data_IF_990305891820
#
_entry.id   IF_990305891820
#
_cell.length_a   1.000
_cell.length_b   1.000
_cell.length_c   1.000
_cell.angle_alpha   90.00
_cell.angle_beta   90.00
_cell.angle_gamma   90.00
#
_symmetry.space_group_name_H-M   'P 1'
#
loop_
_entity.id
_entity.type
_entity.pdbx_description
1 polymer ?
#
# COMPACT_ATOMS: atom_id res chain seq x y z
N UNK A 1 13.39 15.47 27.77
CA UNK A 1 12.80 15.14 26.39
C UNK A 1 11.41 14.71 26.57
N UNK A 2 10.92 15.64 25.60
CA UNK A 2 9.51 14.94 26.05
C UNK A 2 9.05 13.96 25.06
N UNK A 3 7.94 12.90 25.57
CA UNK A 3 7.29 11.99 25.18
C UNK A 3 7.20 11.96 23.27
N UNK A 4 8.06 10.73 22.39
CA UNK A 4 7.73 10.94 21.44
C UNK A 4 6.37 10.90 20.76
N UNK A 5 5.26 10.28 21.41
CA UNK A 5 3.92 10.27 21.09
C UNK A 5 3.37 11.54 21.20
N UNK A 6 3.53 12.35 22.80
CA UNK A 6 3.52 13.80 22.51
C UNK A 6 3.85 14.61 21.72
N UNK A 7 4.84 14.39 20.83
CA UNK A 7 5.25 15.09 20.34
C UNK A 7 4.95 15.04 18.88
N UNK A 8 4.55 13.39 18.69
CA UNK A 8 3.99 13.17 16.96
C UNK A 8 2.44 13.80 16.98
N UNK A 9 2.14 14.05 18.29
CA UNK A 9 0.36 14.82 18.20
C UNK A 9 0.77 16.18 18.52
N UNK A 10 1.62 16.72 18.33
CA UNK A 10 2.12 18.11 18.24
C UNK A 10 2.26 18.74 16.81
N UNK A 11 3.28 17.07 16.28
CA UNK A 11 3.11 17.67 14.90
C UNK A 11 1.96 17.78 13.71
N UNK A 12 0.82 17.11 14.47
CA UNK A 12 0.06 16.89 14.04
C UNK A 12 -1.52 18.00 13.96
N UNK A 13 -1.35 18.84 14.94
CA UNK A 13 -1.88 19.69 15.60
C UNK A 13 -1.19 20.73 15.12
N UNK A 14 -0.05 20.90 14.87
CA UNK A 14 0.33 22.38 13.84
C UNK A 14 0.15 22.44 12.70
N UNK A 15 0.01 21.27 11.58
CA UNK A 15 -0.19 21.28 10.56
C UNK A 15 -1.40 21.27 10.00
N UNK A 16 -1.40 21.79 8.63
CA UNK A 16 -2.48 22.36 7.64
C UNK A 16 -3.04 20.69 6.42
N UNK A 17 -2.13 19.97 6.25
CA UNK A 17 -2.08 18.97 5.42
C UNK A 17 -1.52 17.89 6.21
N UNK A 18 -2.03 16.18 6.28
CA UNK A 18 -1.40 15.12 6.16
C UNK A 18 -1.39 14.11 4.95
N UNK A 19 0.33 14.08 5.14
CA UNK A 19 0.34 13.09 3.91
C UNK A 19 0.87 11.94 4.64
N UNK A 20 -0.08 10.77 3.98
CA UNK A 20 0.26 9.17 4.89
C UNK A 20 1.44 8.61 3.85
N UNK A 21 2.27 7.68 4.24
CA UNK A 21 3.22 7.38 3.14
C UNK A 21 2.87 5.93 4.21
N UNK A 22 2.66 4.36 2.94
CA UNK A 22 2.61 3.78 3.80
C UNK A 22 2.66 2.71 2.83
N UNK A 23 3.50 1.73 3.81
CA UNK A 23 3.98 0.21 3.04
C UNK A 23 3.13 -1.20 3.05
N UNK A 24 3.89 -2.32 3.26
CA UNK A 24 2.80 -3.56 3.74
C UNK A 24 2.41 -3.66 5.47
N UNK A 25 3.41 -3.02 5.90
CA UNK A 25 3.48 -2.72 7.51
C UNK A 25 2.29 -1.87 8.37
N UNK A 26 1.38 -1.48 7.46
CA UNK A 26 0.33 -0.84 7.44
C UNK A 26 -0.61 -2.24 7.84
N UNK A 27 -1.11 -2.58 6.49
CA UNK A 27 -2.02 -3.63 6.49
C UNK A 27 -1.91 -5.15 7.77
N UNK A 28 -0.54 -5.15 8.43
CA UNK A 28 -0.48 -6.41 8.97
C UNK A 28 -1.42 -6.48 10.33
N UNK A 29 -2.04 -5.51 10.93
CA UNK A 29 -2.69 -5.03 11.86
C UNK A 29 -4.24 -5.84 11.33
N UNK A 30 -4.35 -5.51 10.22
CA UNK A 30 -6.02 -6.74 9.87
C UNK A 30 -5.73 -7.57 8.99
N UNK A 31 -4.73 -8.56 9.86
CA UNK A 31 -4.34 -9.55 9.18
C UNK A 31 -3.61 -10.18 7.93
N UNK A 32 -3.04 -8.91 7.24
CA UNK A 32 -2.52 -9.31 6.14
C UNK A 32 -0.99 -9.65 6.47
N UNK A 33 -0.72 -10.94 5.48
CA UNK A 33 0.55 -11.60 5.97
C UNK A 33 1.52 -10.42 5.65
N UNK A 34 2.81 -10.79 6.20
CA UNK A 34 3.99 -9.95 6.42
C UNK A 34 5.10 -10.58 5.72
N UNK A 35 5.10 -9.87 4.12
CA UNK A 35 6.55 -10.73 3.21
C UNK A 35 8.20 -10.45 3.44
N UNK A 36 8.37 -10.04 4.98
CA UNK A 36 8.86 -9.81 5.53
C UNK A 36 10.84 -11.21 5.23
N UNK A 37 10.93 -11.17 4.10
CA UNK A 37 12.10 -12.48 3.67
C UNK A 37 11.18 -13.23 3.27
N UNK A 38 12.37 -14.34 2.52
CA UNK A 38 11.56 -15.71 2.22
C UNK A 38 11.03 -16.72 3.08
N UNK A 39 11.39 -16.53 4.18
CA UNK A 39 10.28 -17.16 5.14
C UNK A 39 9.02 -17.28 5.14
N UNK A 40 8.78 -15.76 5.75
CA UNK A 40 7.21 -15.28 5.59
C UNK A 40 6.54 -15.13 4.61
N UNK A 41 7.42 -15.11 3.41
CA UNK A 41 6.61 -15.16 2.20
C UNK A 41 6.11 -16.59 1.90
N UNK A 42 6.88 -17.56 2.30
CA UNK A 42 6.69 -19.57 2.01
C UNK A 42 5.58 -19.95 2.85
N UNK A 43 5.58 -19.37 4.34
CA UNK A 43 4.20 -19.49 4.91
C UNK A 43 3.52 -18.79 4.77
N UNK A 44 3.05 -18.04 3.79
CA UNK A 44 2.06 -17.52 2.84
C UNK A 44 1.60 -18.25 1.93
N UNK A 45 2.97 -18.56 1.11
CA UNK A 45 2.53 -19.65 -0.27
C UNK A 45 3.52 -20.55 -0.25
N UNK A 46 3.03 -22.18 0.63
CA UNK A 46 3.59 -23.28 0.92
C UNK A 46 4.19 -23.62 -0.33
N UNK A 47 3.36 -23.65 -1.45
CA UNK A 47 3.40 -24.09 -2.84
C UNK A 47 4.47 -23.67 -3.42
N UNK A 48 4.69 -22.23 -3.46
CA UNK A 48 6.04 -21.64 -3.78
C UNK A 48 7.35 -21.57 -2.85
N UNK A 49 6.82 -22.19 -1.70
CA UNK A 49 8.39 -22.38 -0.64
C UNK A 49 8.44 -23.91 -1.32
N UNK A 50 7.60 -24.68 -1.69
CA UNK A 50 8.37 -26.36 -1.89
C UNK A 50 8.78 -26.27 -3.61
N UNK A 51 8.29 -24.94 -4.19
CA UNK A 51 9.21 -25.35 -5.50
C UNK A 51 10.43 -23.96 -5.51
N UNK A 52 10.85 -23.46 -4.33
CA UNK A 52 11.65 -22.73 -4.33
C UNK A 52 12.04 -21.54 -4.75
N UNK A 53 10.36 -20.99 -5.26
CA UNK A 53 10.53 -20.01 -6.26
C UNK A 53 10.45 -18.74 -4.70
N UNK A 54 11.34 -17.63 -5.35
CA UNK A 54 10.92 -16.54 -4.52
C UNK A 54 9.83 -15.70 -4.70
N UNK A 55 10.01 -14.36 -3.77
CA UNK A 55 8.46 -13.43 -4.33
C UNK A 55 9.15 -12.98 -5.50
N UNK A 56 10.20 -12.31 -5.80
CA UNK A 56 11.26 -11.34 -6.98
C UNK A 56 10.75 -12.57 -8.52
N UNK A 57 10.66 -13.64 -8.18
CA UNK A 57 10.31 -14.70 -9.65
C UNK A 57 9.23 -15.08 -9.70
N UNK A 58 8.05 -14.92 -8.64
CA UNK A 58 6.67 -15.26 -9.04
C UNK A 58 6.20 -13.46 -9.14
N UNK A 59 6.32 -12.59 -8.52
CA UNK A 59 6.18 -11.26 -9.14
C UNK A 59 6.91 -10.66 -10.02
N UNK A 60 7.24 -11.14 -10.78
CA UNK A 60 7.88 -11.22 -12.57
C UNK A 60 7.01 -11.24 -13.55
N UNK A 61 7.02 -10.61 -15.12
CA UNK A 61 6.12 -10.60 -15.96
C UNK A 61 6.70 -12.33 -16.89
N UNK A 62 7.68 -12.55 -16.40
CA UNK A 62 8.37 -13.71 -16.86
C UNK A 62 7.11 -15.10 -16.43
N UNK A 63 7.14 -15.06 -14.94
CA UNK A 63 6.43 -16.18 -14.65
C UNK A 63 4.32 -16.17 -15.03
N UNK A 64 3.83 -15.31 -16.20
CA UNK A 64 3.18 -15.43 -17.03
C UNK A 64 2.94 -16.13 -18.16
N UNK A 65 4.27 -15.94 -18.79
CA UNK A 65 5.04 -16.93 -19.68
C UNK A 65 4.61 -18.10 -19.32
N UNK A 66 5.65 -18.53 -18.71
CA UNK A 66 5.79 -19.88 -17.97
C UNK A 66 4.57 -20.80 -17.67
N UNK A 67 3.95 -20.00 -16.50
CA UNK A 67 3.03 -20.72 -15.99
C UNK A 67 2.11 -19.87 -15.91
N UNK A 68 0.92 -19.36 -16.67
CA UNK A 68 0.08 -18.43 -16.33
C UNK A 68 -0.86 -18.57 -15.20
N UNK A 69 -1.30 -20.04 -14.86
CA UNK A 69 -2.16 -20.28 -14.19
C UNK A 69 -1.59 -20.34 -12.57
N UNK A 70 -0.08 -20.43 -12.46
CA UNK A 70 0.58 -20.63 -11.22
C UNK A 70 0.85 -18.70 -11.03
N UNK A 71 0.98 -18.31 -11.85
CA UNK A 71 1.40 -16.62 -11.55
C UNK A 71 -0.22 -15.86 -11.17
N UNK A 72 -1.28 -16.56 -11.88
CA UNK A 72 -2.54 -16.07 -11.69
C UNK A 72 -2.96 -16.59 -9.98
N UNK A 73 -2.67 -17.79 -9.91
CA UNK A 73 -2.81 -18.64 -8.69
C UNK A 73 -2.49 -17.58 -7.41
N UNK A 74 -0.83 -16.88 -7.98
CA UNK A 74 -0.53 -16.26 -6.86
C UNK A 74 -0.96 -15.17 -6.09
N UNK A 75 -1.35 -14.08 -7.89
CA UNK A 75 -2.05 -12.94 -7.85
C UNK A 75 -3.54 -12.81 -7.23
N UNK A 76 -4.37 -13.66 -7.47
CA UNK A 76 -5.55 -14.03 -7.42
C UNK A 76 -6.25 -14.53 -6.06
N UNK A 77 -4.88 -15.06 -5.31
CA UNK A 77 -5.33 -15.65 -4.09
C UNK A 77 -5.07 -14.73 -3.31
N UNK A 78 -4.22 -13.00 -3.52
CA UNK A 78 -3.98 -11.83 -2.70
C UNK A 78 -5.18 -11.33 -2.81
N UNK A 79 -5.83 -11.27 -4.34
CA UNK A 79 -6.59 -10.23 -4.41
C UNK A 79 -8.10 -10.79 -3.67
N UNK A 80 -8.28 -11.91 -3.68
CA UNK A 80 -9.61 -12.32 -2.78
C UNK A 80 -9.23 -12.05 -1.71
N UNK A 81 -8.43 -12.52 -0.98
CA UNK A 81 -7.37 -11.66 0.44
C UNK A 81 -7.99 -10.11 0.53
N UNK A 82 -7.30 -9.63 -0.30
CA UNK A 82 -7.54 -7.96 -0.19
C UNK A 82 -9.33 -7.67 -0.42
N UNK A 83 -9.96 -8.32 -0.99
CA UNK A 83 -11.29 -7.93 -1.15
C UNK A 83 -11.86 -8.69 0.50
N UNK A 84 -11.91 -9.52 0.93
CA UNK A 84 -12.04 -10.08 2.37
C UNK A 84 -11.67 -9.20 3.30
N UNK A 85 -10.51 -8.79 3.04
CA UNK A 85 -9.51 -8.22 4.62
C UNK A 85 -9.99 -6.91 5.19
N UNK A 86 -11.00 -6.59 6.22
CA UNK A 86 -11.05 -5.53 7.00
C UNK A 86 -10.15 -4.66 7.42
N UNK A 87 -9.91 -3.42 6.73
CA UNK A 87 -9.02 -2.69 7.11
C UNK A 87 -9.20 -2.54 8.84
N UNK A 88 -8.06 -2.24 9.64
CA UNK A 88 -8.29 -2.20 10.95
C UNK A 88 -8.56 -1.14 11.79
N UNK A 89 -8.68 -0.78 12.54
CA UNK A 89 -9.33 0.41 13.09
C UNK A 89 -8.73 1.54 12.69
N UNK A 90 -7.05 1.70 12.71
CA UNK A 90 -6.05 2.42 12.68
C UNK A 90 -5.63 3.48 10.89
N UNK A 91 -6.89 2.90 10.17
CA UNK A 91 -7.05 3.85 8.90
C UNK A 91 -8.24 4.43 9.44
N UNK A 92 -9.43 4.40 10.47
CA UNK A 92 -10.44 4.89 10.68
C UNK A 92 -10.07 6.49 11.67
N UNK A 93 -8.56 6.14 12.29
CA UNK A 93 -7.85 7.23 13.08
C UNK A 93 -7.34 8.13 11.63
N UNK A 94 -6.56 7.18 11.09
CA UNK A 94 -5.92 8.68 9.96
C UNK A 94 -7.10 9.08 9.10
N UNK A 95 -8.17 9.10 9.37
CA UNK A 95 -9.22 9.45 8.10
C UNK A 95 -10.10 10.26 9.12
N UNK A 96 -9.74 10.13 10.64
CA UNK A 96 -10.33 11.09 12.06
C UNK A 96 -9.25 11.88 11.63
N UNK A 97 -8.02 12.07 11.57
CA UNK A 97 -6.94 13.10 11.93
C UNK A 97 -7.35 14.03 10.67
N UNK A 98 -7.20 13.28 9.60
CA UNK A 98 -7.38 13.76 8.11
C UNK A 98 -8.67 15.08 8.05
N UNK A 99 -10.10 14.63 8.26
CA UNK A 99 -11.15 15.74 8.51
C UNK A 99 -11.14 17.14 9.57
N UNK A 100 -10.04 16.94 10.25
CA UNK A 100 -9.90 17.74 11.42
C UNK A 100 -8.51 18.89 10.68
N UNK A 101 -7.81 18.48 9.58
CA UNK A 101 -6.98 19.63 8.92
C UNK A 101 -7.39 20.12 7.73
N UNK A 102 -7.31 21.52 8.26
CA UNK A 102 -7.70 22.43 6.55
C UNK A 102 -7.91 22.03 5.45
N UNK A 103 -6.58 21.68 4.99
CA UNK A 103 -6.15 20.50 3.98
C UNK A 103 -6.14 19.08 3.43
N UNK A 104 -6.86 18.43 4.50
CA UNK A 104 -7.02 17.16 4.27
C UNK A 104 -6.24 16.01 4.42
N UNK A 105 -6.23 14.95 4.05
CA UNK A 105 -5.16 14.20 3.65
C UNK A 105 -4.59 13.63 2.70
N UNK A 106 -3.73 13.03 1.51
CA UNK A 106 -3.28 12.24 0.80
C UNK A 106 -2.65 11.55 1.25
N UNK A 107 -2.99 9.92 0.42
CA UNK A 107 -2.14 8.89 0.84
C UNK A 107 -1.25 8.26 -0.55
N UNK A 108 -0.06 8.46 0.16
CA UNK A 108 0.90 7.41 -1.18
C UNK A 108 1.64 6.60 -0.73
N UNK A 109 1.00 4.94 -1.37
CA UNK A 109 1.83 3.69 -0.85
C UNK A 109 1.72 2.94 -2.01
N UNK A 110 2.72 1.87 -1.65
CA UNK A 110 3.26 0.76 -2.45
C UNK A 110 2.34 -0.36 -1.95
N UNK A 111 1.47 -0.38 -1.23
CA UNK A 111 0.44 -1.53 -1.29
C UNK A 111 -0.41 -1.32 -2.59
N UNK A 112 -1.01 -2.67 -2.70
CA UNK A 112 -1.97 -2.69 -4.12
C UNK A 112 -3.26 -3.27 -3.57
N UNK A 113 -3.53 -3.23 -2.52
CA UNK A 113 -4.72 -4.20 -1.70
C UNK A 113 -5.70 -3.22 -1.69
N UNK A 114 -5.95 -2.14 -2.12
CA UNK A 114 -6.86 -1.28 -2.09
C UNK A 114 -7.67 -0.87 -0.54
N UNK A 115 -6.26 -0.81 0.85
CA UNK A 115 -7.33 -1.22 2.24
C UNK A 115 -7.50 0.50 2.09
N UNK A 116 -6.91 1.55 1.87
CA UNK A 116 -7.26 2.35 2.09
C UNK A 116 -8.58 3.28 1.40
N UNK A 117 -9.16 3.03 0.43
CA UNK A 117 -10.21 3.21 -0.95
C UNK A 117 -11.35 2.17 0.42
N UNK A 118 -11.13 1.18 0.76
CA UNK A 118 -11.82 0.06 1.35
C UNK A 118 -12.38 1.00 2.99
N UNK A 119 -11.17 1.39 3.68
CA UNK A 119 -11.20 2.86 4.95
C UNK A 119 -12.40 3.68 4.89
N UNK A 120 -12.73 4.33 3.61
CA UNK A 120 -13.19 5.30 3.16
C UNK A 120 -12.49 6.62 2.71
N UNK A 121 -11.38 6.50 2.42
CA UNK A 121 -10.51 7.33 2.03
C UNK A 121 -10.98 7.71 0.53
N UNK A 122 -11.22 8.89 -0.21
CA UNK A 122 -11.34 9.35 -1.04
C UNK A 122 -10.24 8.67 -2.04
N UNK A 123 -10.62 7.85 -3.33
CA UNK A 123 -10.00 7.58 -4.47
C UNK A 123 -9.16 8.61 -5.16
N UNK A 124 -9.61 10.08 -5.47
CA UNK A 124 -8.66 11.29 -5.63
C UNK A 124 -7.54 11.47 -4.84
N UNK A 125 -7.86 11.47 -3.51
CA UNK A 125 -6.73 11.38 -2.50
C UNK A 125 -5.71 9.92 -2.47
N UNK A 126 -5.57 8.71 -3.22
CA UNK A 126 -4.66 8.05 -2.82
C UNK A 126 -3.86 7.80 -4.02
N UNK A 127 -2.63 7.94 -4.26
CA UNK A 127 -1.50 7.20 -5.02
C UNK A 127 -0.67 5.76 -4.55
N UNK A 128 -1.19 4.73 -5.77
CA UNK A 128 -0.52 3.92 -5.39
C UNK A 128 0.75 3.61 -6.05
N UNK A 129 1.53 3.84 -5.88
CA UNK A 129 2.98 3.82 -6.80
C UNK A 129 3.49 2.67 -7.23
N UNK A 130 2.79 1.59 -7.03
CA UNK A 130 3.51 0.51 -7.47
C UNK A 130 1.99 -0.34 -8.16
N UNK A 131 1.09 0.76 -9.08
CA UNK A 131 -0.56 -0.04 -9.08
C UNK A 131 -1.09 -0.55 -8.04
N UNK A 132 -2.37 -1.44 -8.72
CA UNK A 132 -3.11 -1.72 -7.92
C UNK A 132 -3.64 -3.56 -8.31
N UNK A 133 -3.82 -4.50 -7.38
CA UNK A 133 -4.50 -5.36 -7.83
C UNK A 133 -6.00 -5.37 -8.20
N UNK A 134 -6.55 -4.00 -7.86
CA UNK A 134 -8.07 -4.35 -8.28
C UNK A 134 -8.05 -3.84 -9.69
N UNK A 135 -6.87 -3.53 -10.38
CA UNK A 135 -7.34 -3.22 -11.87
C UNK A 135 -6.36 -4.02 -12.93
N UNK A 136 -6.42 -4.54 -13.74
CA UNK A 136 -6.06 -5.13 -15.13
C UNK A 136 -5.79 -4.44 -15.93
N UNK A 137 -4.61 -5.03 -16.86
CA UNK A 137 -4.04 -4.29 -17.87
C UNK A 137 -4.46 -5.71 -19.14
N UNK A 138 -3.57 -5.25 -20.39
CA UNK A 138 -3.37 -6.47 -21.22
C UNK A 138 -2.08 -6.77 -21.53
N UNK A 139 -1.74 -8.28 -21.24
CA UNK A 139 -0.27 -8.88 -21.09
C UNK A 139 0.59 -8.47 -21.89
N UNK A 140 0.14 -8.00 -23.47
CA UNK A 140 0.93 -7.72 -24.66
C UNK A 140 0.93 -5.95 -25.19
N UNK A 141 -0.06 -5.28 -24.38
CA UNK A 141 0.21 -4.21 -24.09
C UNK A 141 -0.57 -3.05 -25.69
N UNK A 142 -1.93 -4.46 -26.20
CA UNK A 142 -2.75 -3.63 -27.44
C UNK A 142 -3.03 -2.67 -27.77
N UNK A 143 -3.70 -1.69 -26.07
CA UNK A 143 -4.04 -0.67 -26.67
C UNK A 143 -3.19 0.16 -25.61
N UNK A 144 -2.83 -0.01 -24.25
CA UNK A 144 -2.83 0.55 -23.13
C UNK A 144 -3.96 1.13 -22.08
N UNK A 145 -4.79 0.26 -22.24
CA UNK A 145 -6.01 0.17 -22.06
C UNK A 145 -5.55 -0.21 -20.37
N UNK A 146 -5.91 0.26 -18.92
CA UNK A 146 -6.35 -0.53 -17.51
C UNK A 146 -7.25 -0.41 -17.54
N UNK A 147 -8.27 -1.39 -16.82
CA UNK A 147 -9.55 -1.56 -16.48
C UNK A 147 -10.01 -2.08 -15.12
N UNK A 148 -10.68 -2.18 -14.34
CA UNK A 148 -11.41 -2.79 -13.17
C UNK A 148 -11.23 -4.05 -13.22
N UNK A 149 -11.02 -4.85 -12.39
CA UNK A 149 -11.04 -6.04 -11.93
C UNK A 149 -12.22 -6.67 -11.33
N UNK A 150 -13.30 -5.94 -11.16
CA UNK A 150 -14.82 -5.95 -10.81
C UNK A 150 -15.01 -7.33 -10.84
N UNK A 151 -15.34 -7.50 -12.02
CA UNK A 151 -16.15 -8.78 -12.82
C UNK A 151 -14.95 -10.17 -13.22
N UNK A 152 -13.93 -10.19 -12.29
CA UNK A 152 -13.22 -11.10 -12.20
C UNK A 152 -13.31 -11.70 -10.60
N UNK A 153 -14.00 -12.84 -10.76
CA UNK A 153 -14.33 -13.85 -9.38
C UNK A 153 -13.14 -14.74 -9.34
N UNK A 154 -12.03 -15.17 -8.73
CA UNK A 154 -11.19 -16.37 -8.81
C UNK A 154 -11.56 -17.37 -8.23
N UNK A 155 -11.32 -18.48 -8.69
CA UNK A 155 -11.35 -19.57 -7.36
C UNK A 155 -10.00 -20.02 -7.80
N UNK A 156 -9.43 -20.31 -6.88
CA UNK A 156 -8.05 -20.40 -6.21
C UNK A 156 -8.11 -21.90 -5.49
N UNK A 157 -6.78 -22.41 -6.13
CA UNK A 157 -5.93 -23.57 -5.05
C UNK A 157 -5.13 -23.17 -4.45
N UNK A 158 -5.28 -22.47 -3.11
CA UNK A 158 -4.30 -22.05 -2.63
C UNK A 158 -3.24 -22.99 -2.28
N UNK A 159 -3.60 -24.38 -2.09
CA UNK A 159 -2.74 -25.19 -1.47
C UNK A 159 -1.14 -25.83 -2.35
N UNK A 160 -1.80 -25.10 -4.30
CA UNK A 160 -1.16 -25.37 -5.24
C UNK A 160 -0.27 -24.52 -5.51
N UNK A 161 -1.11 -22.79 -5.40
CA UNK A 161 -0.95 -22.14 -5.76
C UNK A 161 -1.08 -21.76 -7.06
N UNK A 162 -2.53 -21.88 -7.69
CA UNK A 162 -2.80 -21.86 -9.15
C UNK A 162 -4.42 -21.68 -9.17
N UNK A 163 -4.94 -21.36 -10.17
CA UNK A 163 -5.98 -20.87 -10.61
C UNK A 163 -6.71 -21.60 -10.96
N UNK A 164 -7.89 -21.45 -10.88
CA UNK A 164 -8.87 -22.77 -10.96
C UNK A 164 -9.89 -21.93 -11.53
N UNK A 165 -10.50 -20.87 -11.84
CA UNK A 165 -11.03 -20.22 -12.57
C UNK A 165 -10.81 -19.99 -14.05
N UNK A 166 -11.45 -19.73 -15.02
CA UNK A 166 -10.66 -19.17 -16.66
C UNK A 166 -10.02 -17.78 -16.26
N UNK A 167 -8.51 -18.00 -17.15
CA UNK A 167 -7.59 -16.85 -17.11
C UNK A 167 -8.31 -15.62 -17.16
N UNK A 168 -8.08 -14.15 -16.67
CA UNK A 168 -8.97 -13.01 -17.09
C UNK A 168 -8.23 -12.77 -18.79
N UNK A 169 -9.30 -11.76 -19.30
CA UNK A 169 -8.68 -11.67 -20.97
C UNK A 169 -9.17 -10.18 -21.06
N UNK A 170 -7.98 -9.68 -22.17
CA UNK A 170 -8.00 -8.22 -22.83
C UNK A 170 -9.50 -8.21 -23.43
N UNK A 171 -10.10 -7.05 -23.26
CA UNK A 171 -11.49 -6.79 -23.68
C UNK A 171 -11.40 -6.94 -25.18
N UNK A 172 -10.29 -5.79 -25.69
CA UNK A 172 -10.52 -5.17 -26.51
C UNK A 172 -8.93 -6.87 -27.90
N UNK A 173 -8.50 -7.29 -27.11
CA UNK A 173 -7.74 -8.58 -28.22
C UNK A 173 -8.12 -9.64 -27.68
N UNK A 174 -8.58 -10.19 -26.64
CA UNK A 174 -8.82 -11.43 -25.80
C UNK A 174 -7.64 -12.17 -25.52
N UNK A 175 -6.31 -11.36 -25.89
CA UNK A 175 -5.05 -12.18 -25.12
C UNK A 175 -5.14 -12.35 -23.41
N UNK A 176 -3.92 -12.71 -23.19
CA UNK A 176 -3.92 -12.49 -21.67
C UNK A 176 -4.05 -11.52 -20.83
N UNK A 177 -4.65 -11.30 -19.71
CA UNK A 177 -4.51 -10.11 -18.99
C UNK A 177 -3.89 -10.70 -17.60
N UNK A 178 -3.07 -9.19 -17.16
CA UNK A 178 -2.38 -9.54 -15.88
C UNK A 178 -2.84 -8.67 -15.07
N UNK A 179 -2.55 -8.52 -13.32
CA UNK A 179 -2.45 -7.20 -12.73
C UNK A 179 -2.10 -6.08 -13.56
N UNK A 180 -2.96 -5.03 -12.97
CA UNK A 180 -2.15 -3.83 -13.07
C UNK A 180 -0.92 -3.26 -12.02
N UNK A 181 -0.02 -3.74 -11.53
CA UNK A 181 0.97 -3.63 -10.82
C UNK A 181 2.20 -3.96 -11.00
N UNK A 182 3.29 -2.99 -10.62
CA UNK A 182 4.78 -3.10 -10.66
C UNK A 182 5.16 -4.58 -10.35
N UNK A 183 5.99 -5.05 -11.60
CA UNK A 183 6.46 -6.54 -11.21
C UNK A 183 7.97 -6.18 -11.09
N UNK A 184 8.53 -6.74 -10.65
CA UNK A 184 10.22 -6.88 -11.07
C UNK A 184 10.32 -7.20 -12.54
N UNK A 185 11.32 -6.38 -13.19
CA UNK A 185 11.88 -5.92 -14.50
C UNK A 185 10.71 -5.90 -15.37
N UNK A 186 9.71 -5.31 -14.61
CA UNK A 186 8.42 -5.02 -15.72
C UNK A 186 8.30 -3.55 -16.82
N UNK A 187 9.06 -4.12 -18.11
CA UNK A 187 8.81 -2.86 -18.38
C UNK A 187 7.60 -2.25 -19.50
N UNK A 188 6.74 -3.65 -19.44
CA UNK A 188 5.33 -3.43 -20.04
C UNK A 188 4.57 -3.08 -19.25
N UNK A 189 4.88 -2.72 -17.47
CA UNK A 189 3.90 -2.19 -16.85
C UNK A 189 3.10 -0.89 -17.06
N UNK A 190 1.81 -0.87 -17.57
CA UNK A 190 0.87 0.39 -17.45
C UNK A 190 1.05 1.65 -16.41
N UNK A 191 1.77 2.40 -16.84
CA UNK A 191 1.97 3.38 -15.39
C UNK A 191 0.73 4.61 -15.49
N UNK A 192 -0.03 4.44 -16.55
CA UNK A 192 -0.50 5.81 -17.01
C UNK A 192 -2.16 5.90 -15.40
N UNK A 193 -2.34 4.89 -14.86
CA UNK A 193 -3.38 5.05 -13.37
C UNK A 193 -2.79 5.71 -12.52
N UNK A 194 -1.20 5.17 -11.84
CA UNK A 194 -0.51 5.92 -11.13
C UNK A 194 -0.09 6.98 -11.08
N UNK A 195 0.39 7.94 -12.80
CA UNK A 195 0.63 8.85 -13.20
C UNK A 195 -0.43 10.04 -13.01
N UNK A 196 -1.43 9.50 -13.24
CA UNK A 196 -2.85 10.49 -12.80
C UNK A 196 -2.74 10.80 -11.48
N UNK A 197 -2.64 9.72 -10.58
CA UNK A 197 -2.69 10.23 -8.96
C UNK A 197 -1.87 10.92 -8.67
N UNK A 198 -0.42 10.16 -9.02
CA UNK A 198 0.66 10.96 -8.68
C UNK A 198 0.60 13.11 -8.59
N UNK A 199 0.55 13.01 -10.00
CA UNK A 199 -0.07 14.56 -10.46
C UNK A 199 -1.05 14.98 -9.63
N UNK A 200 -2.29 14.38 -9.17
CA UNK A 200 -3.00 14.75 -8.27
C UNK A 200 -2.36 15.05 -6.58
N UNK A 201 -1.76 13.99 -5.96
CA UNK A 201 -0.62 13.81 -5.18
C UNK A 201 -0.01 15.91 -4.87
N UNK A 202 0.91 15.66 -6.17
CA UNK A 202 1.97 17.03 -5.99
C UNK A 202 0.92 18.01 -6.25
N UNK A 203 -0.42 18.26 -6.71
CA UNK A 203 -1.33 19.33 -7.17
C UNK A 203 -1.83 19.36 -5.55
N UNK A 204 -1.77 18.90 -5.18
CA UNK A 204 -2.35 18.84 -3.00
C UNK A 204 -1.10 19.63 -2.65
N UNK A 205 -0.11 18.91 -2.85
CA UNK A 205 1.14 19.33 -2.14
C UNK A 205 1.35 20.53 -2.10
N UNK A 206 1.27 21.14 -3.37
CA UNK A 206 1.45 22.70 -3.60
C UNK A 206 0.40 23.16 -2.99
N UNK A 207 -1.11 23.21 -2.15
CA UNK A 207 -1.63 23.45 -1.52
C UNK A 207 -1.08 23.62 -0.39
N UNK A 208 -0.37 22.63 0.19
CA UNK A 208 -0.37 22.40 1.61
C UNK A 208 0.93 23.13 2.23
N UNK A 209 0.66 24.28 3.38
CA UNK A 209 2.09 24.89 4.04
C UNK A 209 2.64 24.60 5.01
N UNK A 210 1.96 24.10 5.96
CA UNK A 210 3.13 22.62 7.04
C UNK A 210 1.95 21.31 6.84
N UNK A 211 2.92 20.63 6.12
CA UNK A 211 2.66 19.16 5.69
C UNK A 211 3.20 18.74 7.33
N UNK A 212 2.76 17.69 7.70
CA UNK A 212 2.93 16.68 8.33
C UNK A 212 2.78 15.31 7.77
N UNK A 213 4.39 14.13 7.79
CA UNK A 213 4.29 12.99 7.38
C UNK A 213 4.12 11.71 8.19
N UNK A 214 2.59 11.05 8.18
CA UNK A 214 2.78 10.11 9.12
C UNK A 214 3.33 8.97 7.84
N UNK A 215 4.27 8.05 8.51
CA UNK A 215 5.03 6.72 7.34
C UNK A 215 4.62 5.51 8.53
N UNK A 216 3.72 4.85 7.61
CA UNK A 216 3.40 3.81 8.69
C UNK A 216 4.02 2.41 7.75
N UNK A 217 4.68 1.72 8.16
CA UNK A 217 4.89 0.04 7.97
C UNK A 217 5.80 0.08 6.45
N UNK A 218 6.39 0.88 6.31
CA UNK A 218 7.25 0.82 5.12
C UNK A 218 8.83 0.27 5.65
N UNK A 219 9.22 -0.87 4.78
CA UNK A 219 10.49 -1.37 5.11
C UNK A 219 11.61 -0.76 4.23
N UNK A 220 12.82 -1.29 4.72
CA UNK A 220 14.31 -0.83 3.56
C UNK A 220 14.60 -1.36 2.48
N UNK A 221 13.67 -2.78 2.09
CA UNK A 221 14.23 -3.68 1.23
C UNK A 221 13.56 -2.79 -0.22
N UNK A 222 12.28 -2.22 0.06
CA UNK A 222 11.93 -1.39 -1.15
C UNK A 222 11.37 -0.03 -0.79
N UNK A 223 12.13 0.83 -0.53
CA UNK A 223 11.93 2.01 0.23
C UNK A 223 11.35 2.91 -0.22
N UNK A 224 11.12 2.87 -1.43
CA UNK A 224 9.91 3.87 -2.34
C UNK A 224 9.62 4.65 -1.47
N UNK A 225 8.02 4.02 -0.87
CA UNK A 225 7.21 5.44 0.22
C UNK A 225 8.39 5.90 0.98
N UNK A 226 9.33 4.92 1.56
CA UNK A 226 10.15 5.86 2.97
C UNK A 226 11.10 6.64 2.58
N UNK A 227 11.60 6.70 1.18
CA UNK A 227 12.54 7.68 1.24
C UNK A 227 11.13 8.96 -0.01
N UNK A 228 10.12 8.48 -0.05
CA UNK A 228 9.04 9.92 -0.62
C UNK A 228 8.75 10.49 0.54
N UNK A 229 8.24 9.87 2.08
CA UNK A 229 8.18 10.60 2.84
C UNK A 229 9.46 11.22 3.55
N UNK A 230 10.68 10.71 3.69
CA UNK A 230 11.73 11.57 4.00
C UNK A 230 12.59 12.73 3.47
N UNK A 231 11.89 12.83 2.21
CA UNK A 231 12.18 13.72 1.02
C UNK A 231 11.53 15.09 1.23
N UNK A 232 10.40 15.04 2.16
CA UNK A 232 9.75 16.02 1.78
C UNK A 232 9.77 17.34 2.64
N UNK A 233 11.03 17.06 3.57
CA UNK A 233 12.09 17.93 4.29
C UNK A 233 10.58 18.43 5.30
N UNK A 234 9.66 17.78 5.95
CA UNK A 234 8.40 17.94 6.78
C UNK A 234 8.60 17.12 8.01
N UNK A 235 8.28 17.79 8.99
CA UNK A 235 8.04 16.72 10.51
C UNK A 235 7.33 15.41 9.75
N UNK A 236 8.09 14.83 10.69
CA UNK A 236 7.85 13.35 10.06
C UNK A 236 7.74 12.63 11.34
N UNK A 237 6.20 11.36 11.32
CA UNK A 237 6.30 10.21 12.50
C UNK A 237 6.21 9.24 11.49
N UNK A 238 7.27 8.32 12.28
CA UNK A 238 7.55 6.95 11.56
C UNK A 238 6.80 5.71 12.75
N UNK A 239 5.56 4.86 12.16
CA UNK A 239 5.57 3.80 12.71
C UNK A 239 6.06 2.36 12.15
N UNK A 240 7.03 2.15 12.72
CA UNK A 240 7.30 0.70 12.46
C UNK A 240 7.94 0.08 13.68
N UNK A 241 7.53 -1.49 14.00
CA UNK A 241 7.95 -2.19 15.23
C UNK A 241 9.43 -2.73 14.63
N UNK A 242 9.84 -2.65 13.48
CA UNK A 242 11.49 -3.29 13.23
C UNK A 242 12.45 -2.37 12.56
N UNK A 243 11.53 -1.23 12.12
CA UNK A 243 12.87 -0.22 11.35
C UNK A 243 12.45 0.99 11.63
N UNK A 244 12.18 1.61 12.95
CA UNK A 244 11.81 2.75 13.41
C UNK A 244 12.65 3.94 12.87
N UNK A 245 14.19 3.54 13.08
CA UNK A 245 14.59 5.17 12.82
C UNK A 245 15.12 5.89 11.61
N UNK A 246 14.95 6.83 11.53
CA UNK A 246 14.74 8.12 11.09
C UNK A 246 16.20 9.01 11.20
N UNK A 247 16.65 9.78 9.90
CA UNK A 247 17.86 10.19 9.73
C UNK A 247 17.55 11.72 9.58
N UNK A 248 16.24 12.63 9.64
CA UNK A 248 16.42 13.74 10.02
C UNK A 248 15.99 14.48 11.02
N UNK A 249 16.23 15.44 11.11
CA UNK A 249 16.23 16.19 12.71
C UNK A 249 14.97 16.76 13.03
N UNK A 250 14.05 16.39 12.21
CA UNK A 250 12.27 17.20 13.31
C UNK A 250 11.41 15.58 12.49
N UNK A 251 12.10 14.08 13.42
CA UNK A 251 11.25 13.52 12.83
C UNK A 251 11.01 12.54 14.41
N UNK A 252 10.12 11.85 14.50
CA UNK A 252 9.54 10.93 15.71
C UNK A 252 9.56 9.75 15.26
N UNK A 253 10.33 8.72 16.24
CA UNK A 253 9.87 7.69 15.51
C UNK A 253 9.20 6.33 17.01
N UNK A 254 8.63 5.79 16.26
CA UNK A 254 7.58 4.98 17.21
C UNK A 254 7.78 3.16 16.97
N UNK A 255 8.46 2.68 17.57
CA UNK A 255 8.58 1.09 17.57
C UNK A 255 7.36 0.49 17.66
N UNK A 256 6.04 0.52 17.08
CA UNK A 256 4.97 -0.18 17.30
C UNK A 256 4.19 -0.74 16.09
N UNK A 257 3.48 -1.30 16.10
CA UNK A 257 2.62 -2.13 15.10
C UNK A 257 2.18 -0.77 14.71
N UNK A 258 0.97 -0.39 13.33
CA UNK A 258 -0.02 0.42 12.48
C UNK A 258 -0.67 1.38 13.73
N UNK A 259 -1.61 0.09 14.57
CA UNK A 259 -2.77 0.19 14.84
C UNK A 259 -2.49 0.85 16.45
N UNK A 260 -1.78 0.31 16.94
CA UNK A 260 -1.15 0.93 18.50
C UNK A 260 -0.56 2.28 18.25
N UNK A 261 0.41 2.31 17.32
CA UNK A 261 1.34 3.65 17.26
C UNK A 261 -0.19 4.56 16.92
N UNK A 262 -0.94 4.46 16.26
CA UNK A 262 -2.32 5.42 16.11
C UNK A 262 -3.09 5.70 17.20
N UNK A 263 -3.02 4.68 17.49
CA UNK A 263 -4.14 4.23 18.93
C UNK A 263 -3.64 5.68 20.18
N UNK A 264 -2.13 5.35 20.16
CA UNK A 264 -1.09 6.07 20.72
C UNK A 264 -1.38 7.77 20.55
N UNK A 265 -1.04 7.83 19.06
CA UNK A 265 -0.89 9.42 18.80
C UNK A 265 -2.43 9.61 19.17
N UNK A 266 -3.69 8.82 18.69
CA UNK A 266 -4.94 9.35 19.05
C UNK A 266 -5.60 9.57 20.78
N UNK A 267 -4.89 9.03 21.23
CA UNK A 267 -5.47 9.27 22.78
C UNK A 267 -4.46 11.05 23.63
N UNK A 268 -3.72 10.82 22.78
CA UNK A 268 -2.67 12.42 22.74
C UNK A 268 -3.82 13.67 22.31
N UNK A 269 -4.10 13.33 20.85
CA UNK A 269 -4.83 14.15 19.96
C UNK A 269 -6.53 14.03 20.54
N UNK A 270 -6.90 13.47 21.28
CA UNK A 270 -8.18 13.72 22.12
C UNK A 270 -8.12 14.28 23.37
N UNK A 271 -6.84 14.04 24.13
CA UNK A 271 -6.70 14.71 25.17
C UNK A 271 -6.15 16.05 25.05
N UNK A 272 -5.78 16.71 23.69
CA UNK A 272 -6.05 18.00 23.29
C UNK A 272 -7.29 18.44 22.63
N UNK A 273 -8.39 17.66 22.62
CA UNK A 273 -9.52 18.26 22.00
C UNK A 273 -9.85 18.10 20.69
N UNK A 274 -8.59 18.09 19.68
CA UNK A 274 -8.34 17.73 18.20
C UNK A 274 -9.53 16.34 17.54
N UNK A 275 -9.16 15.14 18.24
CA UNK A 275 -10.34 14.41 17.88
C UNK A 275 -11.43 14.21 19.64
N UNK A 276 -12.68 13.81 18.72
CA UNK A 276 -13.78 13.05 19.46
C UNK A 276 -13.25 11.62 20.43
#
# INVERSE_FOLDING_TARGET
MQDPVTTAAQYLLDADGLLITAGAGMGIDSGLPDFRGPQGFWRAYPALGRAHILFEEIANPEAFVQDPEQAWGFYAHRLALYRETQPHPGFALLLAMAERLPRGAFVFTSNVDGQFQKAGFDAARVAECHGSLHYLQCFHDCRGHIWPAEDFSPTVDAARCRLLSPLPRCPDCGALARPNVLMFGDWNWQSGRTEVQRQRLENWLATVERPVVVEIGAGTAIPTVRWFGEMRGAPLIRINPGEPEVCTGQAVSLALGAHVGLQAIARELRAAGFLD
#
